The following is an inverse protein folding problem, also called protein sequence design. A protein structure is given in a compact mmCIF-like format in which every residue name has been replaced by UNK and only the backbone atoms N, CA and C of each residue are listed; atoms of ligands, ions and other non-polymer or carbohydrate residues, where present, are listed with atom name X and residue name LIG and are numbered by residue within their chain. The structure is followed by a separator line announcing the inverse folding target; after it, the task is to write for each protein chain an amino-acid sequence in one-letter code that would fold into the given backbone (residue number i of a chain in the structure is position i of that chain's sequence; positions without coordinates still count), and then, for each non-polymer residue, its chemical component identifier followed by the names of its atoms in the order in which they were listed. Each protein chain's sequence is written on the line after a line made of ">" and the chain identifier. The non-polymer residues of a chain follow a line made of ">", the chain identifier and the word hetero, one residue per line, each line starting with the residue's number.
data_IF_032480280343
#
_entry.id   IF_032480280343
#
_cell.length_a   1.000
_cell.length_b   1.000
_cell.length_c   1.000
_cell.angle_alpha   90.00
_cell.angle_beta   90.00
_cell.angle_gamma   90.00
#
_symmetry.space_group_name_H-M   'P 1'
#
loop_
_entity.id
_entity.type
_entity.pdbx_description
1 polymer ?
#
# COMPACT_ATOMS: atom_id res chain seq x y z
N UNK A 1 -8.40 15.98 -1.39
CA UNK A 1 -9.44 15.54 -2.31
C UNK A 1 -10.87 14.58 -2.11
N UNK A 2 -12.06 15.15 -1.89
CA UNK A 2 -12.78 14.39 -1.15
C UNK A 2 -13.55 13.77 -2.34
N UNK A 3 -13.66 14.19 -3.90
CA UNK A 3 -14.58 13.61 -5.00
C UNK A 3 -14.41 12.65 -5.50
N UNK A 4 -13.00 12.05 -5.30
CA UNK A 4 -12.62 10.46 -5.82
C UNK A 4 -13.30 9.29 -4.62
N UNK A 5 -13.08 10.18 -3.54
CA UNK A 5 -13.74 9.08 -2.33
C UNK A 5 -15.30 8.68 -2.73
N UNK A 6 -16.02 10.28 -2.71
CA UNK A 6 -17.42 9.90 -2.83
C UNK A 6 -17.82 8.99 -4.11
N UNK A 7 -16.93 8.88 -5.09
CA UNK A 7 -17.29 8.27 -6.36
C UNK A 7 -16.81 6.74 -5.79
N UNK A 8 -15.83 6.37 -5.39
CA UNK A 8 -15.21 4.98 -5.27
C UNK A 8 -16.29 4.29 -3.94
N UNK A 9 -16.62 5.19 -2.95
CA UNK A 9 -17.93 5.22 -2.43
C UNK A 9 -19.41 4.34 -2.84
N UNK A 10 -19.70 5.60 -3.35
CA UNK A 10 -21.08 5.29 -4.28
C UNK A 10 -20.68 3.79 -5.22
N UNK A 11 -20.12 3.81 -6.04
CA UNK A 11 -19.87 2.78 -6.60
C UNK A 11 -19.06 1.20 -6.03
N UNK A 12 -18.64 1.16 -4.30
CA UNK A 12 -19.01 0.21 -3.94
C UNK A 12 -20.32 -0.02 -2.85
N UNK A 13 -21.58 1.15 -2.95
CA UNK A 13 -22.27 1.20 -2.07
C UNK A 13 -22.99 0.19 -3.35
N UNK A 14 -23.13 -0.10 -4.58
CA UNK A 14 -24.01 -0.34 -5.71
C UNK A 14 -23.82 -2.01 -5.77
N UNK A 15 -22.88 -2.58 -5.60
CA UNK A 15 -22.53 -3.98 -5.45
C UNK A 15 -22.14 -4.74 -4.68
N UNK A 16 -22.90 -5.35 -3.87
CA UNK A 16 -22.45 -6.22 -2.52
C UNK A 16 -21.46 -7.53 -2.95
N UNK A 17 -20.65 -7.37 -4.24
CA UNK A 17 -19.58 -8.81 -4.05
C UNK A 17 -18.75 -8.05 -5.31
N UNK A 18 -18.18 -6.84 -5.45
CA UNK A 18 -16.92 -6.51 -6.38
C UNK A 18 -15.70 -6.63 -4.92
N UNK A 19 -15.19 -7.82 -4.61
CA UNK A 19 -14.19 -7.34 -3.94
C UNK A 19 -13.21 -6.25 -3.93
N UNK A 20 -12.65 -5.32 -2.75
CA UNK A 20 -11.89 -4.40 -3.34
C UNK A 20 -10.47 -4.87 -3.91
N UNK A 21 -10.33 -6.23 -3.75
CA UNK A 21 -9.15 -6.99 -4.75
C UNK A 21 -9.22 -6.81 -6.22
N UNK A 22 -10.37 -6.99 -6.68
CA UNK A 22 -10.55 -7.31 -8.46
C UNK A 22 -10.53 -5.66 -8.58
N UNK A 23 -10.78 -4.61 -8.00
CA UNK A 23 -10.63 -3.23 -8.59
C UNK A 23 -9.15 -2.94 -8.52
N UNK A 24 -8.65 -3.63 -7.17
CA UNK A 24 -7.32 -3.33 -6.92
C UNK A 24 -6.58 -3.69 -8.34
N UNK A 25 -7.29 -4.99 -8.56
CA UNK A 25 -5.80 -5.87 -9.99
C UNK A 25 -5.95 -4.69 -11.00
N UNK A 26 -7.64 -4.31 -10.94
CA UNK A 26 -7.48 -3.26 -12.06
C UNK A 26 -6.54 -1.96 -12.48
N UNK A 27 -6.68 -1.66 -10.62
CA UNK A 27 -5.74 -0.37 -10.56
C UNK A 27 -4.32 -0.62 -10.40
N UNK A 28 -3.86 -1.76 -9.92
CA UNK A 28 -2.14 -1.66 -10.26
C UNK A 28 -1.96 -1.50 -11.20
N UNK A 29 -2.60 -1.89 -12.52
CA UNK A 29 -2.43 -1.99 -13.88
C UNK A 29 -1.88 -0.32 -14.50
N UNK A 30 -1.65 -0.08 -15.86
CA UNK A 30 -0.78 1.21 -16.10
C UNK A 30 -2.49 1.62 -16.32
N UNK A 31 -2.99 1.52 -16.09
CA UNK A 31 -4.96 2.12 -16.37
C UNK A 31 -5.42 2.58 -15.00
N UNK A 32 -4.75 2.16 -13.85
CA UNK A 32 -5.42 2.49 -12.72
C UNK A 32 -5.06 4.17 -12.32
N UNK A 33 -6.26 4.34 -11.45
CA UNK A 33 -6.77 5.87 -10.88
C UNK A 33 -5.85 6.11 -9.67
N UNK A 34 -4.32 4.80 -9.24
CA UNK A 34 -3.69 5.13 -8.55
C UNK A 34 -2.35 4.93 -8.81
N UNK A 35 -2.06 5.05 -10.69
CA UNK A 35 -0.64 4.87 -10.72
C UNK A 35 0.51 5.41 -10.56
N UNK A 36 -0.21 6.85 -10.49
CA UNK A 36 0.85 7.87 -10.44
C UNK A 36 1.52 8.07 -8.63
N UNK A 37 0.32 7.71 -7.95
CA UNK A 37 0.95 7.97 -6.68
C UNK A 37 1.73 6.37 -5.93
N UNK A 38 1.14 5.16 -7.17
CA UNK A 38 1.87 3.72 -6.59
C UNK A 38 3.99 3.68 -6.89
N UNK A 39 3.34 4.92 -8.31
CA UNK A 39 4.58 4.83 -8.93
C UNK A 39 5.92 6.09 -8.76
N UNK A 40 5.28 7.03 -8.00
CA UNK A 40 5.91 8.29 -6.91
C UNK A 40 6.21 7.23 -5.93
N UNK A 41 5.60 6.71 -4.72
CA UNK A 41 5.63 5.63 -3.77
C UNK A 41 6.99 4.83 -4.18
N UNK A 42 6.94 3.61 -5.40
CA UNK A 42 8.38 3.14 -5.88
C UNK A 42 9.61 3.60 -5.79
N UNK A 43 9.23 4.75 -6.54
CA UNK A 43 10.23 5.39 -7.08
C UNK A 43 11.19 6.02 -6.00
N UNK A 44 10.70 6.68 -4.65
CA UNK A 44 11.01 6.48 -3.48
C UNK A 44 11.64 5.38 -2.70
N UNK A 45 11.25 4.70 -2.82
CA UNK A 45 11.62 3.11 -2.24
C UNK A 45 12.66 2.32 -3.07
N UNK A 46 13.09 2.69 -4.34
CA UNK A 46 14.17 2.41 -5.52
C UNK A 46 15.41 3.22 -5.05
N UNK A 47 14.93 4.41 -4.80
CA UNK A 47 16.03 5.37 -4.20
C UNK A 47 16.52 5.20 -2.49
N UNK A 48 15.89 4.70 -2.02
CA UNK A 48 16.09 4.27 -0.58
C UNK A 48 16.34 2.57 0.01
N UNK A 49 17.72 2.33 -0.37
CA UNK A 49 17.20 0.66 -0.19
C UNK A 49 17.23 0.24 1.17
N UNK A 50 17.52 0.63 2.21
CA UNK A 50 16.81 0.60 3.49
C UNK A 50 15.71 0.27 3.64
N UNK A 51 14.55 1.58 3.24
CA UNK A 51 13.17 1.55 3.22
C UNK A 51 12.72 0.84 2.15
N UNK A 52 13.17 0.10 1.35
CA UNK A 52 12.64 -0.74 0.04
C UNK A 52 13.24 -2.30 1.07
N UNK A 53 14.07 -2.67 1.71
CA UNK A 53 14.15 -3.69 2.05
C UNK A 53 13.54 -3.85 3.43
N UNK A 54 12.60 -2.97 4.39
CA UNK A 54 12.03 -2.57 4.79
C UNK A 54 10.70 -3.17 4.63
N UNK A 55 10.25 -2.30 4.24
CA UNK A 55 9.12 -2.30 3.30
C UNK A 55 8.45 -3.85 2.59
N UNK A 56 9.68 -3.98 1.82
CA UNK A 56 9.60 -5.60 1.53
C UNK A 56 9.69 -6.76 2.23
N UNK A 57 10.09 -6.55 3.62
CA UNK A 57 9.44 -7.91 4.36
C UNK A 57 8.16 -7.62 5.21
N UNK A 58 7.55 -6.10 5.11
CA UNK A 58 5.83 -5.93 5.31
C UNK A 58 4.98 -6.55 4.66
N UNK A 59 5.68 -6.50 3.61
CA UNK A 59 4.45 -7.03 2.40
C UNK A 59 4.85 -8.33 2.07
N UNK A 60 6.04 -9.11 2.46
CA UNK A 60 6.35 -10.39 2.37
C UNK A 60 5.66 -11.24 3.93
N UNK A 61 5.38 -10.61 4.75
CA UNK A 61 5.35 -11.17 6.38
C UNK A 61 3.63 -11.40 5.85
N UNK A 62 3.12 -12.82 6.83
CA UNK A 62 1.64 -12.78 6.66
C UNK A 62 1.31 -12.02 8.27
N UNK A 63 2.27 -12.10 9.36
CA UNK A 63 2.52 -11.12 10.27
C UNK A 63 2.26 -9.61 10.52
N UNK A 64 2.37 -9.23 11.54
CA UNK A 64 2.96 -7.72 11.99
C UNK A 64 4.38 -8.13 12.16
N UNK A 65 5.54 -6.93 11.14
CA UNK A 65 7.09 -6.91 11.90
C UNK A 65 7.29 -6.27 12.20
N UNK A 66 8.12 -6.37 13.30
CA UNK A 66 9.05 -5.16 13.88
C UNK A 66 9.95 -5.06 13.18
N UNK A 67 9.95 -3.44 12.91
CA UNK A 67 11.38 -2.71 11.88
C UNK A 67 12.15 -1.58 13.27
N UNK A 68 13.34 -1.31 12.89
CA UNK A 68 13.72 -0.20 13.53
C UNK A 68 12.65 1.37 13.76
N UNK A 69 12.65 1.77 14.73
CA UNK A 69 11.95 3.45 15.03
C UNK A 69 11.89 4.32 13.92
N UNK A 70 13.52 4.13 13.14
CA UNK A 70 13.53 5.20 12.13
C UNK A 70 12.68 4.71 10.78
N UNK A 71 12.95 3.41 10.77
CA UNK A 71 12.46 2.53 9.03
C UNK A 71 10.86 2.88 9.23
N UNK A 72 10.60 2.28 10.40
CA UNK A 72 8.81 2.63 11.26
C UNK A 72 8.87 3.79 10.85
N UNK A 73 8.71 4.77 11.39
CA UNK A 73 8.51 6.19 11.40
C UNK A 73 8.64 6.78 10.06
N UNK A 74 9.31 6.84 8.94
CA UNK A 74 9.12 6.86 7.82
C UNK A 74 8.54 6.10 6.54
N UNK A 75 8.66 4.97 6.78
CA UNK A 75 7.27 3.96 6.26
C UNK A 75 5.36 4.75 6.54
N UNK A 76 5.59 4.86 8.04
CA UNK A 76 4.49 5.25 8.52
C UNK A 76 4.01 6.54 7.98
N UNK A 77 4.63 7.70 7.34
CA UNK A 77 4.75 9.19 6.96
C UNK A 77 4.71 8.87 5.66
N UNK A 78 5.41 7.90 4.76
CA UNK A 78 4.45 7.40 3.51
C UNK A 78 3.54 6.98 3.65
N UNK A 79 2.79 6.70 4.55
CA UNK A 79 1.75 5.84 4.68
C UNK A 79 1.63 4.63 3.95
N UNK A 80 2.68 3.68 4.17
CA UNK A 80 2.68 2.38 3.53
C UNK A 80 2.39 1.77 4.04
N UNK A 81 2.35 1.90 5.30
CA UNK A 81 2.39 1.01 6.81
C UNK A 81 1.30 1.47 7.97
N UNK A 82 0.49 0.53 8.64
CA UNK A 82 0.08 0.90 10.34
C UNK A 82 0.87 0.40 11.21
N UNK A 83 0.83 0.82 12.48
CA UNK A 83 1.39 0.20 13.52
C UNK A 83 0.57 -0.10 13.96
N UNK A 84 0.48 -1.23 14.75
CA UNK A 84 0.03 -2.22 15.78
C UNK A 84 1.13 -2.60 16.76
N UNK A 85 0.77 -1.73 17.82
CA UNK A 85 1.81 -1.73 19.06
C UNK A 85 2.72 -0.93 18.69
N UNK A 86 4.17 -2.23 18.57
CA UNK A 86 5.25 -1.95 18.18
C UNK A 86 5.80 -2.33 17.11
N UNK A 87 4.94 -3.06 16.11
CA UNK A 87 5.10 -3.79 15.32
C UNK A 87 4.17 -3.24 13.78
N UNK A 88 4.68 -3.51 12.67
CA UNK A 88 3.92 -2.89 11.71
C UNK A 88 3.37 -3.56 10.46
N UNK A 89 2.31 -3.50 9.88
CA UNK A 89 1.92 -3.83 8.83
C UNK A 89 1.71 -3.65 7.71
N UNK A 90 1.24 -4.10 6.45
CA UNK A 90 0.81 -2.78 4.98
C UNK A 90 -0.43 -2.41 5.57
N UNK A 91 -0.54 -0.96 5.18
CA UNK A 91 -1.51 -0.23 5.24
C UNK A 91 -2.96 -0.55 4.67
N UNK A 92 -2.55 -1.41 3.23
CA UNK A 92 -3.98 -2.00 2.87
C UNK A 92 -3.40 -3.24 1.90
N UNK A 93 -4.13 -3.79 1.38
CA UNK A 93 -3.72 -5.01 0.25
C UNK A 93 -3.28 -4.74 -0.94
N UNK A 94 -4.02 -3.40 -1.43
CA UNK A 94 -3.00 -2.77 -2.49
C UNK A 94 -1.89 -2.74 -2.63
N UNK A 95 -0.99 -2.63 -1.29
CA UNK A 95 0.32 -1.79 -1.43
C UNK A 95 0.68 -3.55 -1.19
N UNK A 96 0.68 -4.18 -0.28
CA UNK A 96 0.97 -6.17 -0.30
C UNK A 96 0.89 -5.97 -1.94
N UNK A 97 -0.28 -6.21 -2.65
CA UNK A 97 -0.38 -7.13 -3.98
C UNK A 97 0.81 -5.94 -5.22
N UNK A 98 0.74 -4.66 -4.93
CA UNK A 98 1.36 -3.95 -5.82
C UNK A 98 3.06 -4.25 -5.68
N UNK A 99 3.59 -3.87 -4.61
CA UNK A 99 4.85 -3.97 -4.28
C UNK A 99 5.77 -5.45 -4.00
N UNK A 100 4.90 -6.59 -3.78
CA UNK A 100 5.36 -7.42 -3.37
C UNK A 100 5.69 -8.55 -4.54
N UNK A 101 5.46 -7.93 -5.66
CA UNK A 101 6.20 -8.18 -6.95
C UNK A 101 7.28 -7.80 -7.56
N UNK A 102 7.28 -6.13 -6.71
CA UNK A 102 7.87 -5.55 -7.91
C UNK A 102 9.10 -4.78 -6.95
N UNK A 103 9.53 -5.32 -5.49
CA UNK A 103 10.47 -4.84 -4.46
C UNK A 103 11.24 -5.72 -4.28
#
# INVERSE_FOLDING_TARGET
>A
YPFLLDKALSYLATRQNLTLSELLEKAATNEGIYRSHLQELLSILETNPELKTAFHKVVMATECVNLESILTYKLYSLGLVKLVGNDVIPRCELYRQYFSDRL
#
